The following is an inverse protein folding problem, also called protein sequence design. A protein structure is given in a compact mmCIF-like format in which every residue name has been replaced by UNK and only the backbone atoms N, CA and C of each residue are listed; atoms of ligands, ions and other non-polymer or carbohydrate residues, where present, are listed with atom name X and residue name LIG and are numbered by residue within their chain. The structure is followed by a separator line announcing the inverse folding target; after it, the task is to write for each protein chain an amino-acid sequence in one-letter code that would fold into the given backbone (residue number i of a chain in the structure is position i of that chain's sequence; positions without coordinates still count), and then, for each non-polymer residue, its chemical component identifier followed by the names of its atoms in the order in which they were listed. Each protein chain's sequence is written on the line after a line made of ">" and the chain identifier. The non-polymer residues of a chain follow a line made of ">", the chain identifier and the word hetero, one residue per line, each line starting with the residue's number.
data_IF_714655831734
#
_entry.id   IF_714655831734
#
_cell.length_a   1.000
_cell.length_b   1.000
_cell.length_c   1.000
_cell.angle_alpha   90.00
_cell.angle_beta   90.00
_cell.angle_gamma   90.00
#
_symmetry.space_group_name_H-M   'P 1'
#
loop_
_entity.id
_entity.type
_entity.pdbx_description
1 polymer ?
#
# COMPACT_ATOMS: atom_id res chain seq x y z
N UNK A 1 -1.24 7.39 -4.67
CA UNK A 1 -1.53 6.06 -4.15
C UNK A 1 -2.13 5.00 -5.07
N UNK A 2 -3.29 5.04 -5.72
CA UNK A 2 -3.88 4.12 -6.30
C UNK A 2 -2.43 3.46 -7.55
N UNK A 3 -2.11 4.02 -7.81
CA UNK A 3 -0.50 3.83 -8.63
C UNK A 3 0.34 3.26 -8.42
N UNK A 4 1.05 4.14 -6.97
CA UNK A 4 1.54 3.21 -6.12
C UNK A 4 2.04 1.76 -5.65
N UNK A 5 0.19 1.31 -5.38
CA UNK A 5 -0.10 0.11 -5.40
C UNK A 5 -0.68 -0.58 -6.50
N UNK A 6 -0.43 -0.30 -7.49
CA UNK A 6 -0.07 -0.80 -8.93
C UNK A 6 1.08 -1.06 -9.28
N UNK A 7 2.16 -0.10 -9.19
CA UNK A 7 3.41 -0.52 -9.67
C UNK A 7 4.06 -1.20 -8.13
N UNK A 8 3.50 -1.46 -7.10
CA UNK A 8 4.04 -2.65 -5.73
C UNK A 8 3.81 -3.99 -6.04
N UNK A 9 2.32 -4.35 -6.74
CA UNK A 9 1.85 -5.31 -7.44
C UNK A 9 2.33 -5.50 -8.59
N UNK A 10 2.72 -4.92 -9.34
CA UNK A 10 3.85 -5.14 -11.03
C UNK A 10 4.95 -5.65 -10.17
N UNK A 11 5.86 -5.23 -9.24
CA UNK A 11 6.89 -5.01 -9.20
C UNK A 11 7.26 -6.25 -8.48
N UNK A 12 6.34 -6.77 -7.37
CA UNK A 12 6.44 -8.00 -6.90
C UNK A 12 5.48 -9.31 -7.75
N UNK A 13 5.24 -9.21 -8.88
CA UNK A 13 4.58 -10.18 -9.57
C UNK A 13 3.10 -10.86 -9.02
N UNK A 14 2.70 -10.50 -8.83
CA UNK A 14 1.46 -11.00 -7.73
C UNK A 14 0.53 -11.29 -8.89
N UNK A 15 -0.28 -12.27 -8.54
CA UNK A 15 -1.41 -12.53 -9.27
C UNK A 15 -2.29 -11.69 -9.48
N UNK A 16 -3.55 -12.14 -10.79
CA UNK A 16 -4.57 -11.34 -10.32
C UNK A 16 -4.50 -10.43 -10.35
N UNK A 17 -6.26 -9.12 -10.59
CA UNK A 17 -6.48 -8.13 -10.85
C UNK A 17 -5.78 -7.05 -9.24
N UNK A 18 -5.20 -6.02 -9.50
CA UNK A 18 -5.18 -5.25 -8.21
C UNK A 18 -6.45 -5.51 -7.43
N UNK A 19 -6.14 -5.60 -6.16
CA UNK A 19 -7.31 -5.28 -5.05
C UNK A 19 -6.42 -4.76 -3.59
N UNK A 20 -6.74 -4.18 -3.10
CA UNK A 20 -6.09 -3.60 -1.57
C UNK A 20 -7.10 -3.76 -0.79
N UNK A 21 -6.61 -4.70 0.11
CA UNK A 21 -7.40 -5.24 1.53
C UNK A 21 -7.54 -3.82 2.13
N UNK A 22 -8.55 -3.79 2.82
CA UNK A 22 -8.63 -2.06 3.82
C UNK A 22 -7.77 -2.24 4.47
N UNK A 23 -7.22 -3.24 5.24
CA UNK A 23 -6.46 -3.60 6.28
C UNK A 23 -4.67 -2.40 5.98
N UNK A 24 -4.49 -3.06 4.77
CA UNK A 24 -3.63 -2.60 3.65
C UNK A 24 -3.54 -0.86 3.38
N UNK A 25 -5.06 -0.69 3.09
CA UNK A 25 -5.06 0.90 2.94
C UNK A 25 -4.93 1.51 4.10
N UNK A 26 -5.40 1.21 4.91
CA UNK A 26 -5.44 1.46 6.38
C UNK A 26 -4.49 1.99 6.82
N UNK A 27 -3.77 0.70 7.03
CA UNK A 27 -2.11 0.96 7.64
C UNK A 27 -1.53 1.83 7.02
N UNK A 28 -1.40 1.78 5.17
CA UNK A 28 -0.65 3.34 4.32
C UNK A 28 -0.99 4.54 4.72
N UNK A 29 -2.51 4.59 4.80
CA UNK A 29 -3.35 5.77 5.35
C UNK A 29 -2.44 6.43 6.69
N UNK A 30 -2.56 5.46 7.58
CA UNK A 30 -1.43 5.69 9.12
C UNK A 30 -0.52 6.22 8.79
N UNK A 31 0.57 5.35 8.19
CA UNK A 31 1.96 5.73 7.98
C UNK A 31 1.92 7.54 7.02
N UNK A 32 1.42 7.39 6.54
CA UNK A 32 1.11 8.54 5.59
C UNK A 32 1.04 9.80 6.47
N UNK A 33 -0.32 9.61 7.47
CA UNK A 33 -0.28 10.69 8.47
C UNK A 33 0.62 10.76 9.46
N UNK A 34 1.33 9.96 9.64
CA UNK A 34 2.14 9.83 11.31
C UNK A 34 3.61 10.73 10.36
N UNK A 35 3.99 10.42 8.95
CA UNK A 35 5.03 10.89 8.50
C UNK A 35 4.72 12.80 8.07
N UNK A 36 3.44 12.68 7.83
CA UNK A 36 3.21 13.95 7.72
C UNK A 36 3.00 14.89 8.38
N UNK A 37 2.71 14.51 9.54
CA UNK A 37 2.35 15.40 11.16
C UNK A 37 2.70 16.75 11.44
N UNK A 38 3.65 16.91 10.61
CA UNK A 38 4.10 18.53 11.20
C UNK A 38 4.13 19.12 9.78
N UNK A 39 2.96 18.76 8.57
CA UNK A 39 3.01 19.27 7.72
C UNK A 39 1.55 19.67 7.50
N UNK A 40 1.10 19.25 8.07
CA UNK A 40 -0.52 19.79 8.21
C UNK A 40 -0.69 21.59 8.42
N UNK A 41 -1.14 21.67 6.97
CA UNK A 41 -1.77 22.96 6.66
C UNK A 41 -2.55 22.92 5.16
N UNK A 42 -3.20 24.07 5.14
CA UNK A 42 -4.50 24.17 4.48
C UNK A 42 -3.57 23.97 2.57
N UNK A 43 -4.18 23.08 2.30
CA UNK A 43 -3.49 22.70 -0.05
C UNK A 43 -2.02 21.69 0.76
N UNK A 44 -1.94 21.44 1.93
CA UNK A 44 -1.19 20.48 1.55
C UNK A 44 -1.69 18.80 0.80
N UNK A 45 -0.77 18.41 0.20
CA UNK A 45 -0.97 17.13 -0.91
C UNK A 45 0.43 15.94 -0.39
N UNK A 46 -0.02 14.90 -0.34
CA UNK A 46 0.82 13.85 0.42
C UNK A 46 1.88 13.62 -1.19
N UNK A 47 3.19 14.06 -0.89
CA UNK A 47 4.18 13.77 -2.42
C UNK A 47 3.83 12.06 -2.53
N UNK A 48 4.37 11.70 -4.15
CA UNK A 48 4.25 10.77 -4.26
C UNK A 48 5.03 9.84 -3.63
N UNK A 49 6.25 10.23 -3.30
CA UNK A 49 7.31 9.48 -2.57
C UNK A 49 6.92 9.03 -1.17
N UNK A 50 5.80 9.60 -0.43
CA UNK A 50 5.76 9.25 0.24
C UNK A 50 4.37 8.61 0.73
N UNK A 51 3.79 8.53 0.10
CA UNK A 51 2.50 7.16 -0.98
C UNK A 51 3.44 5.84 -1.21
N UNK A 52 4.36 6.17 -2.15
CA UNK A 52 5.77 4.86 -2.16
C UNK A 52 6.02 3.81 -0.81
N UNK A 53 6.56 5.38 0.02
CA UNK A 53 7.54 4.65 1.25
C UNK A 53 5.96 4.02 2.07
N UNK A 54 5.19 4.35 2.34
CA UNK A 54 3.15 3.85 3.33
C UNK A 54 3.21 2.66 2.76
N UNK A 55 2.92 2.48 1.36
CA UNK A 55 2.93 1.40 0.15
C UNK A 55 3.61 0.36 0.73
N UNK A 56 4.96 0.98 0.66
CA UNK A 56 6.13 -0.66 0.91
C UNK A 56 6.03 -1.60 2.63
N UNK A 57 5.53 -0.53 3.01
CA UNK A 57 5.44 -0.62 4.43
C UNK A 57 3.99 -0.91 4.82
N UNK A 58 2.73 -0.98 4.51
CA UNK A 58 1.41 -1.45 4.87
C UNK A 58 1.28 -2.96 4.60
N UNK A 59 2.23 -3.59 4.51
CA UNK A 59 2.39 -4.78 4.80
C UNK A 59 1.85 -5.44 3.25
N UNK A 60 0.93 -4.98 2.32
CA UNK A 60 0.01 -5.35 1.02
C UNK A 60 1.21 -6.37 0.14
N UNK A 61 2.33 -6.39 0.20
CA UNK A 61 2.43 -7.31 -0.67
C UNK A 61 2.87 -8.58 0.19
N UNK A 62 3.37 -8.67 1.29
CA UNK A 62 3.33 -9.81 2.73
C UNK A 62 1.94 -10.53 2.51
N UNK A 63 0.46 -9.69 2.25
CA UNK A 63 -0.70 -10.23 2.51
C UNK A 63 -1.36 -10.87 1.52
N UNK A 64 -0.92 -10.34 0.42
CA UNK A 64 -1.32 -10.96 -1.52
C UNK A 64 -0.42 -12.19 -1.39
N UNK A 65 1.04 -12.23 -0.92
CA UNK A 65 1.56 -13.67 -1.09
C UNK A 65 0.64 -14.33 0.04
N UNK A 66 0.44 -14.15 1.33
CA UNK A 66 -0.35 -14.88 1.84
C UNK A 66 -1.10 -15.67 1.72
N UNK A 67 -2.13 -14.26 0.67
CA UNK A 67 -3.35 -15.04 0.54
C UNK A 67 -3.60 -16.44 -0.64
N UNK A 68 -2.44 -15.47 -1.74
CA UNK A 68 -2.33 -16.71 -2.96
C UNK A 68 -1.44 -17.96 -2.84
N UNK A 69 -1.29 -18.19 -1.58
CA UNK A 69 -0.24 -19.16 -0.91
C UNK A 69 -1.70 -20.24 -0.46
N UNK A 70 -2.42 -19.72 0.46
CA UNK A 70 -3.78 -20.49 1.03
C UNK A 70 -4.72 -21.14 -0.20
N UNK A 71 -4.72 -20.06 -1.38
CA UNK A 71 -5.77 -20.93 -2.71
C UNK A 71 -5.18 -21.81 -3.64
N UNK A 72 -3.80 -22.07 -3.56
CA UNK A 72 -3.08 -23.07 -4.01
C UNK A 72 -2.75 -24.38 -3.27
N UNK A 73 -2.99 -24.39 -1.96
CA UNK A 73 -2.58 -25.38 -1.47
C UNK A 73 -4.01 -25.72 -0.68
N UNK A 74 -5.45 -25.71 -1.51
CA UNK A 74 -6.96 -26.07 -1.33
C UNK A 74 -7.12 -27.23 -2.10
#
# INVERSE_FOLDING_TARGET
>A
MWQTFEAAHNKACLPGRLAIPMESFARAVEILLKESEIRDAPGYCPESSLWGYAVQHCGYVQSRHATGHVLVAA
#
